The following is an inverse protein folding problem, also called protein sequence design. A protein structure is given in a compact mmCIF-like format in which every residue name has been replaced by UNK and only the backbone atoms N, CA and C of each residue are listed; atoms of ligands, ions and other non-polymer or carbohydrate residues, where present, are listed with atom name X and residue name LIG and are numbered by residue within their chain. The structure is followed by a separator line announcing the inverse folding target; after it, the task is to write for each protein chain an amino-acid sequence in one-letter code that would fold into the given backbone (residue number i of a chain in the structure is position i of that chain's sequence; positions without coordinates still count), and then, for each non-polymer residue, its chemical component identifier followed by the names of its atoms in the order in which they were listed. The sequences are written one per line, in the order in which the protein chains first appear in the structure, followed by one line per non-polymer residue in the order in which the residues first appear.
data_IF_765720562754
#
_entry.id   IF_765720562754
#
_cell.length_a   1.000
_cell.length_b   1.000
_cell.length_c   1.000
_cell.angle_alpha   90.00
_cell.angle_beta   90.00
_cell.angle_gamma   90.00
#
_symmetry.space_group_name_H-M   'P 1'
#
loop_
_entity.id
_entity.type
_entity.pdbx_description
1 polymer ?
#
# COMPACT_ATOMS: atom_id res chain seq x y z
N UNK A 1 3.09 36.66 -0.32
CA UNK A 1 1.52 36.93 -0.82
C UNK A 1 1.56 35.55 -0.56
N UNK A 2 0.04 35.76 0.07
CA UNK A 2 -0.76 33.75 0.82
C UNK A 2 -1.28 33.72 -0.65
N UNK A 3 -1.00 32.62 -1.47
CA UNK A 3 -1.80 31.72 -2.09
C UNK A 3 -2.82 31.01 -1.16
N UNK A 4 -3.97 31.42 -1.08
CA UNK A 4 -4.65 30.54 -0.74
C UNK A 4 -5.44 29.33 -1.51
N UNK A 5 -5.42 28.08 -1.12
CA UNK A 5 -5.94 27.21 -1.90
C UNK A 5 -7.33 27.35 -2.55
N UNK A 6 -7.89 27.22 -3.55
CA UNK A 6 -9.18 26.76 -3.73
C UNK A 6 -9.39 25.25 -3.73
N UNK A 7 -10.77 24.81 -3.11
CA UNK A 7 -10.88 23.54 -2.94
C UNK A 7 -10.72 22.82 -4.07
N UNK A 8 -11.33 23.34 -5.07
CA UNK A 8 -10.78 21.55 -6.14
C UNK A 8 -9.23 21.52 -6.62
N UNK A 9 -8.73 22.51 -6.81
CA UNK A 9 -7.33 23.22 -6.84
C UNK A 9 -6.06 21.87 -5.61
N UNK A 10 -6.90 21.67 -4.27
CA UNK A 10 -5.84 21.41 -3.24
C UNK A 10 -6.47 19.53 -3.59
N UNK A 11 -7.64 19.49 -3.55
CA UNK A 11 -8.20 18.40 -4.02
C UNK A 11 -7.46 17.60 -4.82
N UNK A 12 -7.09 18.29 -6.40
CA UNK A 12 -7.03 17.63 -7.33
C UNK A 12 -4.76 17.45 -7.08
N UNK A 13 -4.65 18.27 -6.66
CA UNK A 13 -3.05 18.48 -5.96
C UNK A 13 -2.69 17.59 -5.23
N UNK A 14 -3.59 16.83 -4.06
CA UNK A 14 -3.42 16.03 -3.42
C UNK A 14 -3.58 14.48 -4.02
N UNK A 15 -4.54 14.52 -4.93
CA UNK A 15 -4.27 13.40 -5.26
C UNK A 15 -3.74 13.17 -6.65
N UNK A 16 -2.82 13.81 -7.06
CA UNK A 16 -1.83 13.73 -8.20
C UNK A 16 -0.51 13.42 -7.47
N UNK A 17 -0.16 14.28 -6.41
CA UNK A 17 0.83 13.86 -5.79
C UNK A 17 0.45 12.34 -5.10
N UNK A 18 -0.32 12.02 -4.72
CA UNK A 18 -0.57 10.37 -4.64
C UNK A 18 -0.35 9.74 -5.31
N UNK A 19 -0.79 9.70 -6.41
CA UNK A 19 -0.75 9.32 -7.55
C UNK A 19 0.67 8.96 -8.06
N UNK A 20 1.12 10.11 -8.22
CA UNK A 20 2.80 10.25 -8.20
C UNK A 20 3.78 9.71 -7.89
N UNK A 21 3.58 9.19 -6.21
CA UNK A 21 4.25 8.53 -5.40
C UNK A 21 3.67 6.87 -5.45
N UNK A 22 3.14 6.76 -6.12
CA UNK A 22 2.22 5.00 -6.25
C UNK A 22 2.98 4.71 -7.89
N UNK A 23 3.13 5.98 -8.82
CA UNK A 23 3.85 5.64 -10.05
C UNK A 23 5.42 5.32 -10.01
N UNK A 24 6.03 6.18 -8.84
CA UNK A 24 7.31 5.96 -8.55
C UNK A 24 7.27 4.76 -7.65
N UNK A 25 6.72 3.56 -7.50
CA UNK A 25 6.79 2.37 -7.43
C UNK A 25 6.60 2.36 -5.28
N UNK A 26 5.94 2.86 -5.00
CA UNK A 26 5.47 3.38 -3.60
C UNK A 26 4.36 2.29 -3.29
N UNK A 27 4.19 1.74 -2.07
CA UNK A 27 2.93 0.96 -1.49
C UNK A 27 2.11 2.15 -1.29
N UNK A 28 0.86 1.74 -1.35
CA UNK A 28 -0.24 2.60 -1.33
C UNK A 28 -0.29 3.07 -0.22
N UNK A 29 0.43 2.65 1.23
CA UNK A 29 0.82 2.88 2.51
C UNK A 29 1.76 3.85 2.80
N UNK A 30 2.75 4.00 1.82
CA UNK A 30 4.14 4.79 1.60
C UNK A 30 3.39 6.02 0.75
N UNK A 31 2.68 6.03 -0.33
CA UNK A 31 2.16 6.44 -1.04
C UNK A 31 1.34 7.64 -0.41
N UNK A 32 0.31 7.40 0.38
CA UNK A 32 -0.34 7.98 1.37
C UNK A 32 -0.01 8.58 3.01
N UNK A 33 1.10 8.22 3.25
CA UNK A 33 2.03 8.85 4.29
C UNK A 33 3.06 9.92 3.50
N UNK A 34 3.47 9.76 2.41
CA UNK A 34 4.62 11.12 1.79
C UNK A 34 3.42 11.92 1.48
N UNK A 35 2.58 11.84 0.83
CA UNK A 35 1.61 12.88 0.07
C UNK A 35 0.67 13.51 1.56
N UNK A 36 0.86 12.90 3.12
CA UNK A 36 0.35 13.18 3.84
C UNK A 36 1.07 14.35 4.21
N UNK A 37 2.25 13.96 4.70
CA UNK A 37 3.35 14.37 4.71
C UNK A 37 4.32 15.94 4.27
N UNK A 38 3.52 15.87 2.87
CA UNK A 38 3.91 17.05 2.23
C UNK A 38 2.66 18.06 2.04
N UNK A 39 1.72 17.87 2.85
CA UNK A 39 0.54 18.73 2.98
C UNK A 39 0.27 19.17 4.48
N UNK A 40 0.89 18.31 5.75
CA UNK A 40 1.87 18.81 6.86
C UNK A 40 1.29 20.21 7.74
N UNK A 41 1.85 21.46 6.75
CA UNK A 41 1.65 22.28 6.89
C UNK A 41 0.00 23.26 6.53
N UNK A 42 -0.15 22.67 5.76
CA UNK A 42 -1.58 23.14 4.39
C UNK A 42 -2.65 23.24 5.41
N UNK A 43 -2.92 21.57 6.33
CA UNK A 43 -3.34 21.67 7.11
C UNK A 43 -3.34 23.11 8.04
N UNK A 44 -2.97 24.07 8.50
CA UNK A 44 -3.32 24.89 9.28
C UNK A 44 -3.27 26.21 8.50
N UNK A 45 -3.54 26.15 7.10
CA UNK A 45 -3.91 27.30 6.37
C UNK A 45 -5.42 27.82 6.86
N UNK A 46 -6.57 27.19 7.16
CA UNK A 46 -7.50 27.08 7.00
C UNK A 46 -8.53 26.08 7.38
N UNK A 47 -9.76 25.94 7.54
CA UNK A 47 -10.83 25.19 8.16
C UNK A 47 -11.12 23.90 6.86
N UNK A 48 -11.14 24.87 5.52
CA UNK A 48 -11.17 24.55 4.40
C UNK A 48 -10.00 22.98 4.00
N UNK A 49 -9.34 23.33 4.07
CA UNK A 49 -7.51 22.86 3.91
C UNK A 49 -7.45 21.20 4.80
N UNK A 50 -7.51 21.56 6.10
CA UNK A 50 -8.02 20.65 7.09
C UNK A 50 -9.13 19.54 6.47
N UNK A 51 -10.51 20.30 6.19
CA UNK A 51 -11.33 19.32 5.88
C UNK A 51 -10.84 17.98 4.82
N UNK A 52 -10.70 19.19 3.54
CA UNK A 52 -10.40 18.75 2.64
C UNK A 52 -8.96 17.28 2.76
N UNK A 53 -7.39 17.92 3.14
CA UNK A 53 -6.25 16.61 3.51
C UNK A 53 -7.01 15.42 4.31
N UNK A 54 -7.98 15.63 5.41
CA UNK A 54 -8.17 14.58 6.27
C UNK A 54 -9.45 14.24 5.79
N UNK A 55 -10.35 14.28 5.00
CA UNK A 55 -11.14 13.67 3.91
C UNK A 55 -10.31 12.66 3.16
N UNK A 56 -9.96 12.80 2.30
CA UNK A 56 -8.91 12.57 1.22
C UNK A 56 -7.94 11.40 1.91
N UNK A 57 -7.36 12.18 3.03
CA UNK A 57 -6.48 10.80 3.49
C UNK A 57 -7.46 9.76 3.89
N UNK A 58 -8.33 10.29 4.82
CA UNK A 58 -9.53 8.87 5.40
C UNK A 58 -9.73 8.04 3.98
N UNK A 59 -10.62 8.82 2.44
CA UNK A 59 -10.96 8.01 1.39
C UNK A 59 -9.44 6.92 1.05
N UNK A 60 -8.81 7.71 0.75
CA UNK A 60 -7.63 6.79 0.50
C UNK A 60 -7.21 5.52 1.55
N UNK A 61 -6.80 5.94 2.99
CA UNK A 61 -7.01 4.77 4.07
C UNK A 61 -7.95 3.46 3.43
N UNK A 62 -9.62 4.33 3.17
CA UNK A 62 -10.27 2.98 3.02
C UNK A 62 -10.38 1.96 1.94
N UNK A 63 -9.38 2.90 1.02
CA UNK A 63 -9.04 1.81 -0.38
C UNK A 63 -7.96 0.65 0.14
N UNK A 64 -7.11 0.90 1.60
CA UNK A 64 -6.27 -0.34 1.61
C UNK A 64 -7.08 -1.51 2.43
N UNK A 65 -6.71 -2.59 2.54
CA UNK A 65 -7.08 -4.25 2.41
C UNK A 65 -7.76 -3.72 3.92
N UNK A 66 -6.44 -3.08 4.60
CA UNK A 66 -6.45 -3.52 6.53
C UNK A 66 -6.34 -1.69 6.80
N UNK A 67 -6.39 -1.61 7.91
CA UNK A 67 -6.18 -0.53 8.49
C UNK A 67 -5.18 -0.01 9.67
N UNK A 68 -4.04 0.53 9.86
CA UNK A 68 -3.47 0.23 11.03
C UNK A 68 -4.28 0.76 12.54
N UNK A 69 -4.66 -0.21 13.36
CA UNK A 69 -5.42 0.69 14.30
C UNK A 69 -4.74 2.08 14.92
N UNK A 70 -3.75 2.70 14.76
CA UNK A 70 -3.68 3.73 15.59
C UNK A 70 -3.59 4.77 14.08
N UNK A 71 -3.98 4.75 12.60
CA UNK A 71 -4.01 5.33 11.67
C UNK A 71 -5.60 5.32 11.67
N UNK A 72 -6.26 4.70 12.12
CA UNK A 72 -7.89 4.80 12.01
C UNK A 72 -8.18 5.44 12.93
N UNK A 73 -7.81 5.53 14.73
CA UNK A 73 -7.91 6.09 15.62
C UNK A 73 -7.69 7.56 15.57
N UNK A 74 -6.16 7.82 14.68
CA UNK A 74 -6.17 9.25 14.67
C UNK A 74 -6.80 9.80 13.16
N UNK A 75 -7.33 9.39 11.92
CA UNK A 75 -8.19 9.97 11.37
C UNK A 75 -9.26 10.05 12.12
N UNK A 76 -9.93 9.55 12.53
CA UNK A 76 -11.47 9.11 13.61
C UNK A 76 -11.60 10.92 14.21
N UNK A 77 -10.32 10.91 14.90
CA UNK A 77 -9.79 11.86 16.18
C UNK A 77 -10.08 13.22 15.28
N UNK A 78 -9.15 13.23 14.02
CA UNK A 78 -9.00 14.23 12.59
C UNK A 78 -10.55 14.99 11.76
N UNK A 79 -11.37 14.26 11.39
CA UNK A 79 -12.20 14.15 10.85
C UNK A 79 -13.36 14.87 11.93
N UNK A 80 -13.12 14.78 13.44
CA UNK A 80 -14.16 14.69 13.99
C UNK A 80 -13.85 16.51 14.94
N UNK A 81 -12.36 16.77 14.54
CA UNK A 81 -11.53 17.74 15.02
C UNK A 81 -12.41 18.90 14.05
N UNK A 82 -13.20 18.63 12.71
CA UNK A 82 -13.00 19.75 11.92
C UNK A 82 -14.31 20.37 12.27
N UNK A 83 -14.04 22.06 12.36
CA UNK A 83 -14.98 23.07 12.82
C UNK A 83 -16.12 23.44 11.63
N UNK A 84 -16.85 22.72 11.76
CA UNK A 84 -17.90 23.04 10.32
C UNK A 84 -18.52 24.34 10.24
N UNK A 85 -18.83 25.44 11.44
CA UNK A 85 -19.51 27.00 11.28
C UNK A 85 -17.87 27.69 10.78
N UNK A 86 -16.80 27.16 10.74
CA UNK A 86 -15.68 27.68 10.25
C UNK A 86 -15.82 27.28 8.75
N UNK A 87 -15.90 26.05 8.36
CA UNK A 87 -15.95 25.81 7.31
C UNK A 87 -16.91 26.13 6.67
N UNK A 88 -17.80 26.83 6.55
CA UNK A 88 -18.82 26.91 6.02
C UNK A 88 -18.81 28.60 5.78
N UNK A 89 -17.86 29.43 6.50
CA UNK A 89 -17.58 30.47 6.23
C UNK A 89 -16.54 30.46 4.86
N UNK A 90 -15.73 29.23 4.48
CA UNK A 90 -14.83 29.55 3.62
C UNK A 90 -14.75 28.96 2.25
N UNK A 91 -15.93 28.01 2.52
CA UNK A 91 -16.14 27.60 1.02
C UNK A 91 -17.79 26.95 0.53
N UNK A 92 -18.02 27.46 -0.56
CA UNK A 92 -19.55 27.23 -0.85
C UNK A 92 -20.57 26.25 -0.46
N UNK A 93 -21.88 26.66 -0.36
CA UNK A 93 -22.78 25.59 0.39
C UNK A 93 -22.62 24.55 -0.76
N UNK A 94 -22.33 24.34 -1.68
CA UNK A 94 -22.58 22.78 -2.71
C UNK A 94 -21.19 22.05 -1.90
N UNK A 95 -20.03 22.59 -2.15
CA UNK A 95 -18.76 21.96 -1.68
C UNK A 95 -18.90 21.84 0.01
N UNK A 96 -19.63 22.60 0.40
CA UNK A 96 -19.83 22.42 2.15
C UNK A 96 -20.76 20.82 2.61
N UNK A 97 -22.17 21.12 1.49
CA UNK A 97 -22.34 19.48 1.50
C UNK A 97 -21.88 18.69 0.97
N UNK A 98 -20.71 18.57 -0.28
CA UNK A 98 -20.38 17.24 -0.80
C UNK A 98 -19.19 17.00 0.38
N UNK A 99 -18.51 17.78 1.13
CA UNK A 99 -17.23 17.40 1.86
C UNK A 99 -17.41 16.72 3.45
N UNK A 100 -19.14 17.14 3.77
CA UNK A 100 -19.62 16.76 4.59
C UNK A 100 -20.45 15.01 4.11
N UNK A 101 -20.51 15.13 3.16
CA UNK A 101 -21.06 13.66 2.59
C UNK A 101 -20.23 12.82 3.10
N UNK A 102 -19.04 13.22 2.28
CA UNK A 102 -17.69 12.31 2.35
C UNK A 102 -17.13 12.31 3.67
N UNK A 103 -16.81 13.30 4.67
CA UNK A 103 -16.89 12.91 5.97
C UNK A 103 -16.96 11.55 7.11
N UNK A 104 -18.74 11.80 6.89
CA UNK A 104 -19.20 10.91 7.31
C UNK A 104 -19.75 9.58 6.48
N UNK A 105 -18.98 9.09 5.58
CA UNK A 105 -18.96 8.26 5.06
C UNK A 105 -17.78 7.67 5.16
N UNK A 106 -16.84 8.56 5.47
CA UNK A 106 -15.03 7.68 5.75
C UNK A 106 -15.30 7.71 7.28
N UNK A 107 -16.01 7.95 8.40
CA UNK A 107 -16.17 7.97 9.49
C UNK A 107 -17.14 6.38 10.26
N UNK A 108 -18.19 6.49 9.31
CA UNK A 108 -19.01 5.30 9.03
C UNK A 108 -18.09 3.75 8.78
N UNK A 109 -17.40 4.07 7.75
CA UNK A 109 -16.64 3.05 6.78
C UNK A 109 -15.42 2.57 7.70
N UNK A 110 -14.71 3.62 8.30
CA UNK A 110 -13.67 3.69 9.35
C UNK A 110 -14.00 2.16 10.29
N UNK A 111 -15.33 2.28 10.65
CA UNK A 111 -15.61 1.47 11.87
C UNK A 111 -15.72 -0.02 11.39
N UNK A 112 -16.26 -0.25 9.95
CA UNK A 112 -16.11 -1.40 9.77
C UNK A 112 -14.68 -2.22 9.21
N UNK A 113 -13.71 -1.57 9.09
CA UNK A 113 -12.60 -1.57 8.33
C UNK A 113 -12.02 -2.43 8.76
N UNK A 114 -11.08 -3.54 8.26
CA UNK A 114 -10.23 -4.80 8.94
C UNK A 114 -9.39 -4.14 9.55
N UNK A 115 -8.84 -4.38 11.11
CA UNK A 115 -7.44 -3.57 11.34
C UNK A 115 -6.21 -4.41 11.27
N UNK A 116 -5.04 -3.63 11.18
CA UNK A 116 -3.89 -3.86 10.98
C UNK A 116 -3.17 -3.43 12.46
N UNK A 117 -2.23 -4.30 12.55
CA UNK A 117 -1.69 -4.20 13.64
C UNK A 117 0.10 -3.99 13.76
N UNK A 118 0.08 -4.57 12.43
CA UNK A 118 1.64 -4.38 11.91
C UNK A 118 2.16 -2.63 11.35
N UNK A 119 3.05 -1.90 12.00
CA UNK A 119 3.14 -1.08 11.36
C UNK A 119 4.76 -1.13 10.13
N UNK A 120 5.17 -2.17 10.18
CA UNK A 120 6.24 -2.21 9.70
C UNK A 120 6.05 -2.72 8.07
N UNK A 121 5.01 -3.58 7.86
CA UNK A 121 4.65 -4.02 6.71
C UNK A 121 4.28 -2.43 5.53
N UNK A 122 5.23 -2.64 4.68
CA UNK A 122 4.52 -1.63 3.71
C UNK A 122 3.45 -1.93 2.84
N UNK A 123 3.53 -3.02 1.74
CA UNK A 123 2.34 -3.89 1.09
C UNK A 123 2.19 -4.39 1.90
N UNK A 124 0.75 -3.99 1.41
CA UNK A 124 0.09 -5.38 1.86
C UNK A 124 0.05 -7.13 0.78
N UNK A 125 -0.16 -7.78 1.52
CA UNK A 125 0.04 -9.66 1.00
C UNK A 125 -0.42 -9.73 -0.41
N UNK A 126 -1.56 -9.19 -0.84
CA UNK A 126 -2.08 -9.58 -2.38
C UNK A 126 -1.38 -8.16 -2.75
N UNK A 127 -0.97 -7.29 -2.70
CA UNK A 127 -0.87 -6.11 -3.14
C UNK A 127 0.70 -6.31 -3.75
N UNK A 128 1.51 -6.82 -2.85
CA UNK A 128 2.76 -7.30 -3.65
C UNK A 128 2.95 -8.09 -4.19
N UNK A 129 2.22 -9.38 -4.17
CA UNK A 129 2.16 -10.62 -5.07
C UNK A 129 1.24 -10.01 -6.96
N UNK A 130 0.70 -9.22 -6.37
CA UNK A 130 0.24 -8.55 -8.05
C UNK A 130 1.50 -7.55 -8.24
N UNK A 131 1.94 -6.91 -7.63
CA UNK A 131 3.29 -5.80 -8.08
C UNK A 131 4.28 -6.95 -8.25
N UNK A 132 4.37 -7.92 -7.91
CA UNK A 132 6.03 -8.63 -8.13
C UNK A 132 5.49 -9.41 -9.67
N UNK A 133 3.83 -9.56 -9.69
CA UNK A 133 3.75 -10.67 -11.26
C UNK A 133 3.59 -9.41 -12.00
N UNK A 134 2.93 -8.19 -11.88
CA UNK A 134 2.86 -7.11 -13.14
C UNK A 134 5.00 -6.65 -13.43
N UNK A 135 5.96 -6.38 -12.55
CA UNK A 135 6.76 -6.04 -12.82
C UNK A 135 7.59 -7.72 -13.49
N UNK A 136 6.96 -8.37 -13.35
CA UNK A 136 7.89 -9.97 -14.04
C UNK A 136 7.33 -9.50 -15.23
N UNK A 137 5.70 -9.34 -15.54
CA UNK A 137 5.21 -9.53 -17.17
C UNK A 137 5.90 -8.21 -18.01
N UNK A 138 5.97 -7.21 -17.31
CA UNK A 138 7.00 -5.40 -17.74
C UNK A 138 8.40 -6.44 -18.19
N UNK A 139 8.75 -7.33 -17.85
CA UNK A 139 9.81 -7.78 -18.46
C UNK A 139 10.02 -8.57 -20.10
N UNK A 140 11.52 -8.12 -20.87
CA UNK A 140 11.19 -8.99 -22.02
C UNK A 140 11.94 -10.65 -21.48
N UNK A 141 11.29 -11.18 -21.62
CA UNK A 141 11.03 -12.32 -21.36
C UNK A 141 11.98 -13.35 -22.54
N UNK A 142 11.82 -12.55 -23.80
CA UNK A 142 12.38 -13.56 -25.18
C UNK A 142 13.97 -13.54 -25.38
N UNK A 143 14.28 -11.79 -24.49
CA UNK A 143 15.53 -11.47 -24.74
C UNK A 143 16.65 -11.71 -23.19
N UNK A 144 16.08 -11.69 -22.27
CA UNK A 144 16.47 -11.42 -20.87
C UNK A 144 16.68 -13.09 -20.30
N UNK A 145 18.23 -13.83 -19.98
CA UNK A 145 18.25 -14.88 -19.50
C UNK A 145 17.51 -14.92 -18.06
N UNK A 146 17.14 -16.50 -17.90
CA UNK A 146 16.44 -16.63 -16.48
C UNK A 146 17.22 -15.97 -15.23
N UNK A 147 18.41 -15.97 -15.20
CA UNK A 147 19.31 -15.08 -14.61
C UNK A 147 19.54 -13.51 -14.20
N UNK A 148 19.13 -13.08 -15.21
CA UNK A 148 18.77 -11.51 -15.43
C UNK A 148 17.31 -11.49 -15.10
N UNK A 149 16.10 -12.09 -15.58
CA UNK A 149 15.00 -12.18 -15.25
C UNK A 149 14.77 -12.25 -13.25
N UNK A 150 15.70 -13.26 -12.83
CA UNK A 150 15.80 -13.84 -11.35
C UNK A 150 16.26 -12.03 -10.29
N UNK A 151 17.38 -11.72 -11.09
CA UNK A 151 18.11 -10.25 -10.60
C UNK A 151 16.95 -9.12 -10.27
N UNK A 152 16.71 -8.75 -11.55
CA UNK A 152 15.98 -7.98 -11.87
C UNK A 152 14.46 -7.66 -10.74
N UNK A 153 13.83 -8.69 -10.86
CA UNK A 153 12.88 -8.92 -9.40
C UNK A 153 13.33 -8.51 -8.37
N UNK A 154 14.70 -9.54 -7.91
CA UNK A 154 14.74 -9.34 -6.99
C UNK A 154 15.28 -7.78 -6.31
N UNK A 155 16.28 -7.05 -7.47
CA UNK A 155 16.75 -6.25 -6.78
C UNK A 155 16.07 -4.80 -6.95
N UNK A 156 14.38 -4.92 -7.70
CA UNK A 156 13.42 -3.83 -7.99
C UNK A 156 13.07 -3.96 -6.49
N UNK A 157 12.68 -5.68 -6.10
CA UNK A 157 12.32 -5.44 -4.46
C UNK A 157 13.12 -5.74 -3.42
N UNK A 158 14.27 -5.67 -3.39
CA UNK A 158 14.93 -5.59 -2.36
C UNK A 158 14.93 -4.91 -1.32
N UNK A 159 14.42 -3.78 -1.07
CA UNK A 159 14.02 -2.64 0.08
C UNK A 159 12.96 -3.45 0.70
N UNK A 160 12.13 -4.08 -0.11
CA UNK A 160 10.74 -4.58 0.32
C UNK A 160 10.72 -6.01 1.02
N UNK A 161 12.06 -6.43 0.46
CA UNK A 161 12.27 -7.65 0.83
C UNK A 161 13.63 -7.45 2.42
N UNK A 162 13.74 -6.32 2.73
CA UNK A 162 14.59 -6.27 4.24
C UNK A 162 13.54 -5.34 4.65
N UNK A 163 12.61 -5.03 4.94
CA UNK A 163 11.49 -4.29 5.20
C UNK A 163 11.03 -5.08 6.46
N UNK A 164 10.47 -6.51 5.30
CA UNK A 164 9.72 -7.63 6.29
C UNK A 164 9.76 -9.09 6.08
N UNK A 165 9.95 -9.85 7.17
CA UNK A 165 10.30 -11.31 6.42
C UNK A 165 8.91 -11.86 5.43
N UNK A 166 7.61 -11.48 5.86
CA UNK A 166 6.47 -12.10 4.75
C UNK A 166 6.42 -11.14 3.62
N UNK A 167 7.09 -9.95 3.47
CA UNK A 167 7.12 -9.54 1.93
C UNK A 167 8.43 -10.27 1.48
N UNK A 168 9.64 -10.26 1.98
CA UNK A 168 10.55 -11.38 1.35
C UNK A 168 9.76 -12.64 1.00
N UNK A 169 9.58 -13.49 1.81
CA UNK A 169 9.00 -14.77 1.19
C UNK A 169 8.03 -14.69 0.12
N UNK A 170 6.79 -13.94 0.04
CA UNK A 170 5.71 -13.46 -0.88
C UNK A 170 6.51 -13.24 -1.90
N UNK A 171 7.48 -12.19 -1.68
CA UNK A 171 8.13 -12.18 -3.53
C UNK A 171 8.91 -13.13 -3.93
N UNK A 172 9.46 -14.03 -2.75
CA UNK A 172 9.76 -15.09 -3.69
C UNK A 172 9.49 -16.44 -4.30
N UNK A 173 8.29 -16.26 -3.03
CA UNK A 173 7.23 -17.27 -3.75
C UNK A 173 6.59 -17.19 -4.94
N UNK A 174 6.34 -16.03 -4.82
CA UNK A 174 5.54 -15.12 -6.09
C UNK A 174 6.34 -15.81 -7.52
N UNK A 175 7.69 -14.90 -7.01
CA UNK A 175 8.77 -15.18 -8.50
C UNK A 175 8.86 -16.66 -8.72
N UNK A 176 8.94 -17.73 -8.46
CA UNK A 176 8.99 -18.91 -8.14
C UNK A 176 7.67 -19.45 -9.38
N UNK A 177 6.73 -18.84 -8.50
CA UNK A 177 5.31 -19.57 -9.28
C UNK A 177 5.63 -18.72 -10.61
N UNK A 178 5.98 -17.24 -11.19
CA UNK A 178 6.05 -17.09 -12.49
C UNK A 178 6.63 -17.40 -13.20
N UNK A 179 7.86 -18.11 -12.92
CA UNK A 179 9.08 -18.98 -13.15
C UNK A 179 8.40 -20.21 -13.95
N UNK A 180 7.49 -21.12 -13.13
CA UNK A 180 7.20 -22.19 -13.06
C UNK A 180 6.44 -22.25 -14.51
N UNK A 181 4.86 -21.26 -13.94
CA UNK A 181 4.00 -20.55 -15.00
C UNK A 181 4.75 -20.05 -16.44
N UNK A 182 5.23 -19.43 -16.75
CA UNK A 182 6.40 -19.60 -17.91
C UNK A 182 7.22 -20.57 -18.38
N UNK A 183 7.61 -21.79 -17.88
CA UNK A 183 8.24 -22.86 -18.25
C UNK A 183 9.91 -22.44 -18.05
N UNK A 184 10.19 -21.56 -17.51
CA UNK A 184 11.26 -21.07 -17.60
C UNK A 184 12.75 -22.15 -16.85
N UNK A 185 13.06 -22.39 -17.32
CA UNK A 185 14.15 -23.87 -16.39
C UNK A 185 14.84 -23.42 -15.27
N UNK A 186 15.06 -24.72 -14.23
CA UNK A 186 15.85 -24.70 -13.10
C UNK A 186 17.33 -23.69 -13.20
N UNK A 187 17.55 -22.93 -12.40
CA UNK A 187 18.88 -22.40 -12.43
C UNK A 187 19.41 -22.69 -11.06
N UNK A 188 20.77 -22.09 -10.46
CA UNK A 188 21.45 -22.03 -9.51
C UNK A 188 20.39 -21.21 -8.09
N UNK A 189 20.35 -19.98 -9.21
CA UNK A 189 19.23 -19.17 -8.41
C UNK A 189 18.20 -19.90 -7.44
N UNK A 190 17.46 -20.50 -8.27
CA UNK A 190 16.36 -21.11 -7.72
C UNK A 190 16.34 -22.31 -6.77
N UNK A 191 17.89 -22.61 -6.72
CA UNK A 191 18.00 -23.73 -5.52
C UNK A 191 17.97 -22.85 -4.72
N UNK A 192 18.85 -21.52 -4.57
CA UNK A 192 18.82 -20.68 -3.42
C UNK A 192 17.34 -19.98 -3.05
N UNK A 193 16.84 -19.98 -3.93
CA UNK A 193 15.26 -19.45 -3.43
C UNK A 193 14.42 -20.86 -2.91
N UNK A 194 14.73 -21.94 -3.69
CA UNK A 194 14.11 -22.93 -3.12
C UNK A 194 14.60 -23.89 -1.54
N UNK A 195 15.78 -23.67 -1.07
CA UNK A 195 16.32 -23.66 0.41
C UNK A 195 16.06 -22.76 1.21
N UNK A 196 15.61 -21.68 0.42
CA UNK A 196 15.22 -20.23 1.56
C UNK A 196 13.17 -20.72 1.82
N UNK A 197 12.62 -21.24 0.90
CA UNK A 197 11.28 -21.53 1.35
C UNK A 197 10.87 -22.75 2.09
N UNK A 198 12.21 -23.62 1.68
CA UNK A 198 12.08 -25.22 2.56
C UNK A 198 12.57 -24.76 4.12
N UNK A 199 13.35 -24.10 4.36
CA UNK A 199 13.33 -23.30 5.65
C UNK A 199 12.65 -22.38 6.18
N UNK A 200 11.97 -21.83 5.24
CA UNK A 200 10.96 -20.74 6.48
C UNK A 200 10.14 -21.01 7.47
N UNK A 201 9.88 -20.67 8.19
CA UNK A 201 9.42 -20.34 9.80
C UNK A 201 8.19 -19.52 9.75
N UNK A 202 6.75 -20.25 9.74
CA UNK A 202 5.87 -19.24 9.94
C UNK A 202 5.42 -18.58 11.13
N UNK A 203 6.42 -19.11 12.17
CA UNK A 203 5.71 -18.55 13.34
C UNK A 203 6.69 -17.59 13.19
N UNK A 204 7.49 -17.19 12.78
CA UNK A 204 8.44 -16.26 12.77
C UNK A 204 7.67 -14.80 12.10
N UNK A 205 6.43 -14.77 11.28
CA UNK A 205 6.10 -14.11 10.24
C UNK A 205 5.13 -13.63 11.49
N UNK A 206 5.01 -13.69 12.81
CA UNK A 206 4.08 -12.76 13.56
C UNK A 206 2.56 -12.46 12.99
N UNK A 207 2.55 -11.22 13.32
CA UNK A 207 1.22 -10.03 12.90
C UNK A 207 1.36 -9.23 11.59
N UNK A 208 2.79 -9.84 10.66
CA UNK A 208 2.94 -9.27 9.59
C UNK A 208 1.83 -9.55 8.56
N UNK A 209 1.21 -11.06 8.68
CA UNK A 209 0.51 -11.45 7.83
C UNK A 209 -0.90 -12.22 8.57
N UNK A 210 -2.27 -11.43 8.30
CA UNK A 210 -3.12 -12.26 9.28
C UNK A 210 -3.19 -14.05 8.55
N UNK A 211 -3.93 -14.94 9.50
CA UNK A 211 -3.81 -16.28 9.53
C UNK A 211 -4.54 -17.03 8.30
N UNK A 212 -5.47 -15.88 7.74
CA UNK A 212 -6.26 -16.38 5.78
C UNK A 212 -4.77 -16.03 5.17
N UNK A 213 -3.93 -15.16 5.25
CA UNK A 213 -2.57 -14.53 4.11
C UNK A 213 -1.54 -16.04 4.70
N UNK A 214 -1.11 -16.15 5.93
CA UNK A 214 -0.35 -17.24 6.26
C UNK A 214 -0.46 -18.76 5.66
N UNK A 215 -2.00 -19.16 5.78
CA UNK A 215 -2.49 -20.37 4.88
C UNK A 215 -2.46 -20.34 3.50
N UNK A 216 -2.95 -18.94 2.96
CA UNK A 216 -3.03 -19.15 1.48
C UNK A 216 -1.26 -19.17 0.87
N UNK A 217 -0.48 -17.90 1.37
CA UNK A 217 1.37 -18.36 1.70
C UNK A 217 2.11 -19.78 1.42
N UNK A 218 1.40 -20.65 2.90
CA UNK A 218 1.78 -22.29 3.15
C UNK A 218 1.67 -22.89 1.85
N UNK A 219 0.02 -23.05 1.37
CA UNK A 219 -0.17 -23.53 0.44
C UNK A 219 0.23 -23.10 -0.90
N UNK A 220 0.67 -21.95 -1.40
CA UNK A 220 1.59 -21.07 -1.94
C UNK A 220 3.13 -21.89 -2.64
N UNK A 221 3.39 -21.87 -1.26
CA UNK A 221 4.81 -22.44 -0.83
C UNK A 221 5.05 -23.79 -1.03
N UNK A 222 3.59 -24.35 -0.68
CA UNK A 222 4.23 -26.47 -1.33
C UNK A 222 3.75 -27.41 -2.57
N UNK A 223 2.68 -25.85 -3.12
CA UNK A 223 2.83 -26.10 -4.66
C UNK A 223 3.95 -25.55 -5.48
N UNK A 224 4.47 -24.85 -5.10
CA UNK A 224 6.11 -24.11 -5.70
C UNK A 224 7.06 -25.45 -5.31
N UNK A 225 7.10 -25.61 -4.27
CA UNK A 225 8.27 -26.64 -3.62
C UNK A 225 7.70 -28.30 -4.42
N UNK A 226 6.52 -28.41 -4.58
CA UNK A 226 6.47 -29.67 -5.06
C UNK A 226 6.34 -30.07 -6.62
N UNK A 227 6.38 -28.76 -7.60
CA UNK A 227 7.11 -28.70 -8.91
C UNK A 227 8.62 -28.24 -9.16
N UNK A 228 9.53 -28.13 -8.21
CA UNK A 228 10.87 -27.89 -8.02
C UNK A 228 11.59 -29.22 -7.68
#
# INVERSE_FOLDING_TARGET
MDLKWEYDELFESFMEDYNSYKNNNMSDRESLARTFGEYETVLNEGEMEKAVIHVLYGELLLRQSKVLVTAKRRTKEDLLSINLNKLKMEITDDQFKDILVRKDEVLQELDMKKLDYCPEVRWYYFEITDKVKEYFLSQNLEVLSQVEIVNNILERFKRDCMNTLSENITIKTTLLEMLLLNDIPLSENIRILKSELENFDFNEVGEQLSEDEKLDLSIRIKEVLSKL
#
